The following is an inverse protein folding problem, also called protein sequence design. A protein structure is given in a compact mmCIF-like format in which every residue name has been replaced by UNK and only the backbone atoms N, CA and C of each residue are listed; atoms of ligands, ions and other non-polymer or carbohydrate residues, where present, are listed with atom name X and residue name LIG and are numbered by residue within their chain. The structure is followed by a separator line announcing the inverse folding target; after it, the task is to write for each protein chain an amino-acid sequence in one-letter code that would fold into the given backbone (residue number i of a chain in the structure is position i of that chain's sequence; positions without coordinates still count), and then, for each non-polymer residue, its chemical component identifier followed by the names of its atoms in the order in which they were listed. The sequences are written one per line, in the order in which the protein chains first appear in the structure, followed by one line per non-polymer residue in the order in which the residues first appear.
data_IF_813911940156
#
_entry.id   IF_813911940156
#
_cell.length_a   1.000
_cell.length_b   1.000
_cell.length_c   1.000
_cell.angle_alpha   90.00
_cell.angle_beta   90.00
_cell.angle_gamma   90.00
#
_symmetry.space_group_name_H-M   'P 1'
#
loop_
_entity.id
_entity.type
_entity.pdbx_description
1 polymer ?
#
# COMPACT_ATOMS: atom_id res chain seq x y z
N UNK A 1 61.39 12.80 28.60
CA UNK A 1 60.66 11.90 27.62
C UNK A 1 59.31 12.00 27.49
N UNK A 2 58.83 12.67 27.33
CA UNK A 2 57.20 12.00 26.99
C UNK A 2 56.58 11.14 26.39
N UNK A 3 56.24 10.07 26.22
CA UNK A 3 55.77 9.52 25.19
C UNK A 3 54.44 9.56 24.50
N UNK A 4 54.07 10.19 23.95
CA UNK A 4 52.51 10.35 23.25
C UNK A 4 52.08 9.09 22.55
N UNK A 5 51.24 7.91 23.17
CA UNK A 5 50.31 7.34 22.88
C UNK A 5 49.44 7.80 22.02
N UNK A 6 49.54 7.64 20.55
CA UNK A 6 48.54 8.40 19.61
C UNK A 6 47.28 6.80 19.28
N UNK A 7 46.50 7.21 19.76
CA UNK A 7 45.29 6.45 19.64
C UNK A 7 44.13 6.71 18.46
N UNK A 8 44.50 5.82 17.42
CA UNK A 8 44.36 5.40 16.37
C UNK A 8 42.15 5.25 16.53
N UNK A 9 41.76 6.05 16.44
CA UNK A 9 40.34 5.70 16.50
C UNK A 9 40.01 5.37 14.86
N UNK A 10 39.92 4.24 14.21
CA UNK A 10 39.35 3.23 13.50
C UNK A 10 37.73 3.78 13.52
N UNK A 11 37.30 4.47 12.50
CA UNK A 11 35.67 5.15 12.16
C UNK A 11 35.38 3.67 11.06
N UNK A 12 34.59 2.87 11.93
CA UNK A 12 33.81 2.05 11.12
C UNK A 12 32.65 2.53 10.39
N UNK A 13 32.65 2.82 9.25
CA UNK A 13 32.15 3.19 8.30
C UNK A 13 30.72 1.99 7.86
N UNK A 14 29.62 2.40 8.76
CA UNK A 14 28.13 1.53 8.39
C UNK A 14 28.37 1.50 7.32
N UNK A 15 28.46 0.24 6.37
CA UNK A 15 27.76 0.23 5.24
C UNK A 15 26.31 -0.29 5.05
N UNK A 16 25.75 0.72 4.78
CA UNK A 16 24.02 0.60 4.57
C UNK A 16 23.75 -0.97 4.09
N UNK A 17 23.13 -1.56 5.03
CA UNK A 17 22.55 -2.76 4.49
C UNK A 17 21.44 -2.71 2.77
N UNK A 18 22.25 -3.76 2.69
CA UNK A 18 21.38 -3.44 1.12
C UNK A 18 19.86 -4.73 0.89
N UNK A 19 19.04 -4.03 0.35
CA UNK A 19 17.47 -4.85 0.40
C UNK A 19 18.07 -5.51 -1.10
N UNK A 20 17.24 -6.80 -1.75
CA UNK A 20 17.30 -6.97 -2.98
C UNK A 20 15.95 -6.93 -3.72
N UNK A 21 15.61 -6.18 -4.26
CA UNK A 21 14.29 -5.60 -5.09
C UNK A 21 14.04 -5.98 -6.37
N UNK A 22 14.92 -6.32 -7.33
CA UNK A 22 14.83 -7.52 -8.41
C UNK A 22 16.14 -8.72 -8.57
N UNK A 23 15.95 -9.17 -9.18
CA UNK A 23 16.85 -10.71 -9.14
C UNK A 23 18.42 -9.92 -9.40
N UNK A 24 18.60 -8.92 -10.06
CA UNK A 24 19.78 -8.40 -10.15
C UNK A 24 19.78 -6.97 -9.34
N UNK A 25 18.75 -6.55 -9.38
CA UNK A 25 18.38 -5.01 -8.76
C UNK A 25 18.73 -4.69 -7.25
N UNK A 26 19.43 -4.39 -6.46
CA UNK A 26 19.92 -3.96 -4.98
C UNK A 26 19.71 -2.61 -4.70
N UNK A 27 18.69 -1.98 -4.02
CA UNK A 27 18.65 -0.99 -3.18
C UNK A 27 19.41 -0.61 -1.83
N UNK A 28 19.69 0.49 -1.22
CA UNK A 28 20.40 0.90 0.18
C UNK A 28 19.02 0.66 1.11
N UNK A 29 19.04 0.35 1.92
CA UNK A 29 17.69 0.29 3.22
C UNK A 29 18.39 1.93 3.85
N UNK A 30 18.02 2.36 4.73
CA UNK A 30 17.50 3.03 5.06
C UNK A 30 17.75 2.84 6.51
N UNK A 31 18.14 3.38 7.85
CA UNK A 31 18.28 3.42 9.02
C UNK A 31 16.31 2.66 9.67
N UNK A 32 15.50 3.44 9.42
CA UNK A 32 14.32 2.91 9.57
C UNK A 32 13.85 1.81 8.33
N UNK A 33 14.43 1.06 8.00
CA UNK A 33 14.47 -0.25 7.20
C UNK A 33 13.28 0.46 5.85
N UNK A 34 13.23 1.66 5.51
CA UNK A 34 12.83 2.27 4.32
C UNK A 34 13.83 2.13 2.99
N UNK A 35 13.21 1.36 2.14
CA UNK A 35 13.93 0.99 0.39
C UNK A 35 13.13 2.14 -0.45
N UNK A 36 14.08 2.89 -1.21
CA UNK A 36 13.66 3.98 -2.06
C UNK A 36 12.36 4.85 -1.90
N UNK A 37 12.66 5.25 -0.56
CA UNK A 37 11.09 5.87 0.12
C UNK A 37 10.25 5.22 0.64
N UNK A 38 9.98 3.68 0.09
CA UNK A 38 8.96 2.97 0.91
C UNK A 38 9.17 2.38 2.07
N UNK A 39 8.01 2.67 3.45
CA UNK A 39 8.04 1.65 4.38
C UNK A 39 8.00 -0.35 4.33
N UNK A 40 8.70 -1.09 4.80
CA UNK A 40 8.40 -2.24 4.97
C UNK A 40 7.32 -2.76 5.44
N UNK A 41 6.28 -2.99 4.41
CA UNK A 41 5.46 -3.94 4.97
C UNK A 41 5.43 -5.71 4.72
N UNK A 42 4.52 -6.60 5.72
CA UNK A 42 4.49 -8.04 5.62
C UNK A 42 3.76 -8.32 4.52
N UNK A 43 2.98 -9.67 4.05
CA UNK A 43 2.54 -9.73 3.41
C UNK A 43 1.26 -10.21 3.86
N UNK A 44 -0.03 -10.19 3.40
CA UNK A 44 -1.43 -10.74 4.22
C UNK A 44 -1.29 -12.51 4.00
N UNK A 45 -1.47 -12.94 5.44
CA UNK A 45 -2.10 -14.70 5.69
C UNK A 45 -2.90 -14.98 4.14
N UNK A 46 -3.13 -15.56 3.56
CA UNK A 46 -4.25 -16.04 2.53
C UNK A 46 -5.61 -15.93 3.10
N UNK A 47 -5.55 -16.76 4.43
CA UNK A 47 -6.76 -16.69 5.11
C UNK A 47 -7.84 -15.88 6.08
N UNK A 48 -6.54 -14.82 5.75
CA UNK A 48 -7.80 -13.43 6.17
C UNK A 48 -8.12 -12.70 4.79
N UNK A 49 -7.83 -13.10 4.24
CA UNK A 49 -8.02 -12.26 2.53
C UNK A 49 -9.50 -13.16 1.99
N UNK A 50 -10.56 -12.44 1.67
CA UNK A 50 -11.60 -12.42 1.23
C UNK A 50 -11.86 -11.36 -0.12
N UNK A 51 -12.61 -12.15 -1.43
CA UNK A 51 -13.34 -11.17 -2.50
C UNK A 51 -14.31 -10.14 -1.59
N UNK A 52 -14.00 -9.07 -2.39
CA UNK A 52 -15.13 -7.80 -2.33
C UNK A 52 -16.10 -7.96 -3.34
N UNK A 53 -17.26 -8.10 -2.76
CA UNK A 53 -18.16 -8.26 -3.62
C UNK A 53 -18.34 -7.58 -5.26
N UNK A 54 -18.79 -8.66 -5.86
CA UNK A 54 -18.38 -8.30 -7.56
C UNK A 54 -19.26 -6.90 -7.73
N UNK A 55 -20.44 -6.23 -7.30
CA UNK A 55 -21.07 -5.20 -7.63
C UNK A 55 -19.70 -3.94 -7.39
N UNK A 56 -19.15 -4.25 -6.61
CA UNK A 56 -18.07 -3.27 -5.74
C UNK A 56 -16.70 -2.72 -6.76
N UNK A 57 -16.54 -4.00 -7.48
CA UNK A 57 -15.09 -4.20 -8.41
C UNK A 57 -14.99 -3.81 -9.53
N UNK A 58 -13.97 -2.77 -10.04
CA UNK A 58 -13.92 -2.38 -11.26
C UNK A 58 -12.89 -3.26 -11.99
N UNK A 59 -13.65 -4.16 -12.82
CA UNK A 59 -12.61 -5.27 -13.73
C UNK A 59 -12.59 -6.47 -12.86
N UNK A 60 -11.74 -7.23 -12.72
CA UNK A 60 -11.11 -8.47 -12.46
C UNK A 60 -10.89 -9.01 -11.09
N UNK A 61 -11.28 -8.84 -9.89
CA UNK A 61 -11.65 -9.50 -8.78
C UNK A 61 -10.72 -8.23 -7.78
N UNK A 62 -10.89 -8.64 -6.52
CA UNK A 62 -10.38 -7.55 -5.15
C UNK A 62 -10.32 -8.51 -4.31
N UNK A 63 -9.51 -8.62 -3.70
CA UNK A 63 -9.37 -9.61 -2.20
C UNK A 63 -8.49 -8.08 -1.02
N UNK A 64 -9.16 -8.58 -0.11
CA UNK A 64 -8.89 -7.50 1.15
C UNK A 64 -8.64 -8.18 2.27
N UNK A 65 -8.23 -7.75 3.59
CA UNK A 65 -8.23 -8.42 4.37
C UNK A 65 -9.96 -8.51 5.37
N UNK A 66 -10.84 -9.55 5.50
CA UNK A 66 -12.31 -9.90 6.29
C UNK A 66 -12.70 -8.43 6.38
N UNK A 67 -11.65 -7.95 8.07
CA UNK A 67 -12.04 -6.57 8.64
C UNK A 67 -12.24 -5.58 7.74
N UNK A 68 -11.70 -5.49 6.56
CA UNK A 68 -12.05 -4.29 5.57
C UNK A 68 -13.21 -3.91 4.96
N UNK A 69 -14.38 -4.54 4.67
CA UNK A 69 -15.45 -5.42 3.89
C UNK A 69 -16.29 -4.60 4.45
N UNK A 70 -16.64 -4.29 6.12
CA UNK A 70 -17.84 -3.67 5.99
C UNK A 70 -17.68 -2.43 6.36
N UNK A 71 -16.40 -1.39 6.32
CA UNK A 71 -16.60 -0.30 6.00
C UNK A 71 -15.95 0.13 4.49
N UNK A 72 -15.54 -0.51 4.05
CA UNK A 72 -15.60 -0.78 2.22
C UNK A 72 -17.15 -0.54 1.80
N UNK A 73 -18.24 -1.52 1.79
CA UNK A 73 -19.21 -1.24 1.62
C UNK A 73 -19.92 -0.42 2.22
N UNK A 74 -19.93 0.28 3.62
CA UNK A 74 -20.72 1.20 3.59
C UNK A 74 -20.51 2.37 3.15
N UNK A 75 -18.93 2.49 2.69
CA UNK A 75 -18.52 3.42 2.26
C UNK A 75 -19.11 3.62 0.68
N UNK A 76 -19.08 2.55 0.04
CA UNK A 76 -19.14 1.98 -1.63
C UNK A 76 -20.85 2.73 -1.88
N UNK A 77 -21.45 2.07 -0.66
CA UNK A 77 -23.16 2.08 -0.42
C UNK A 77 -23.42 3.61 -0.81
N UNK A 78 -22.88 4.31 0.53
CA UNK A 78 -23.36 5.66 0.78
C UNK A 78 -22.79 6.79 -0.97
N UNK A 79 -22.23 6.12 -1.49
CA UNK A 79 -21.62 6.94 -2.43
C UNK A 79 -22.54 6.63 -3.48
N UNK A 80 -22.77 5.20 -3.76
CA UNK A 80 -23.77 4.75 -4.69
C UNK A 80 -25.02 5.82 -4.38
N UNK A 81 -25.31 5.77 -3.11
CA UNK A 81 -26.63 6.45 -2.99
C UNK A 81 -26.86 8.05 -3.00
N UNK A 82 -25.35 8.89 -3.21
CA UNK A 82 -25.37 10.14 -3.23
C UNK A 82 -25.24 10.87 -4.71
N UNK A 83 -26.12 11.20 -5.02
CA UNK A 83 -26.05 12.30 -6.33
C UNK A 83 -24.66 13.43 -6.58
N UNK A 84 -24.63 13.95 -5.42
CA UNK A 84 -22.91 14.36 -5.32
C UNK A 84 -21.83 13.57 -5.93
N UNK A 85 -22.17 12.52 -5.62
CA UNK A 85 -20.80 11.83 -6.39
C UNK A 85 -20.49 11.55 -7.78
N UNK A 86 -21.51 12.21 -8.79
CA UNK A 86 -21.80 11.95 -10.16
C UNK A 86 -21.34 10.65 -10.94
N UNK A 87 -21.73 9.33 -10.47
CA UNK A 87 -21.11 8.50 -10.72
C UNK A 87 -21.28 7.20 -9.88
N UNK A 88 -20.35 6.55 -10.00
CA UNK A 88 -19.85 5.18 -9.33
C UNK A 88 -18.46 5.34 -9.05
N UNK A 89 -17.97 5.40 -7.07
CA UNK A 89 -16.62 4.82 -6.80
C UNK A 89 -16.52 2.98 -6.58
N UNK A 90 -15.51 2.79 -7.06
CA UNK A 90 -15.21 1.03 -7.13
C UNK A 90 -13.63 0.26 -6.29
N UNK A 91 -14.06 -1.09 -6.38
CA UNK A 91 -12.48 -1.34 -5.29
C UNK A 91 -11.90 -1.58 -7.38
N UNK A 92 -10.62 -0.84 -7.17
CA UNK A 92 -9.87 -1.47 -8.80
C UNK A 92 -8.85 -2.02 -8.05
N UNK A 93 -7.82 -2.29 -7.42
CA UNK A 93 -6.19 -2.98 -7.34
C UNK A 93 -6.30 -3.20 -5.68
N UNK A 94 -6.53 -3.64 -5.23
CA UNK A 94 -6.50 -4.83 -3.94
C UNK A 94 -5.38 -5.12 -3.60
N UNK A 95 -5.20 -6.20 -2.49
CA UNK A 95 -4.31 -7.38 -1.97
C UNK A 95 -3.41 -7.54 -3.19
N UNK A 96 -2.41 -7.43 -3.10
CA UNK A 96 -1.07 -7.73 -4.23
C UNK A 96 0.46 -8.28 -3.65
N UNK A 97 0.06 -9.57 -3.31
CA UNK A 97 1.05 -10.86 -2.98
C UNK A 97 2.71 -10.24 -3.10
N UNK A 98 3.68 -9.89 -2.44
CA UNK A 98 5.09 -9.38 -2.64
C UNK A 98 5.57 -10.15 -3.70
N UNK A 99 5.44 -11.65 -3.94
CA UNK A 99 6.18 -11.68 -5.41
C UNK A 99 5.09 -11.46 -6.88
N UNK A 100 4.02 -11.01 -6.97
CA UNK A 100 3.10 -10.85 -7.63
C UNK A 100 3.73 -9.39 -7.89
N UNK A 101 4.01 -8.22 -6.35
CA UNK A 101 4.84 -6.93 -6.63
C UNK A 101 6.09 -7.33 -7.05
N UNK A 102 6.81 -8.13 -7.06
CA UNK A 102 8.13 -8.29 -7.93
C UNK A 102 8.01 -8.49 -8.95
N UNK A 103 7.04 -9.21 -10.09
CA UNK A 103 6.56 -8.76 -10.81
C UNK A 103 6.18 -7.67 -11.81
N UNK A 104 5.37 -7.18 -11.14
CA UNK A 104 5.14 -5.50 -11.26
C UNK A 104 6.41 -4.55 -11.33
N UNK A 105 6.96 -4.71 -9.72
CA UNK A 105 8.34 -3.49 -9.81
C UNK A 105 8.94 -3.95 -10.81
N UNK A 106 9.83 -4.83 -11.34
CA UNK A 106 10.74 -5.92 -12.11
C UNK A 106 10.33 -6.03 -13.67
N UNK A 107 9.51 -5.15 -14.05
CA UNK A 107 8.75 -5.71 -15.38
C UNK A 107 9.60 -4.57 -16.52
N UNK A 108 10.51 -5.56 -17.24
CA UNK A 108 11.20 -4.96 -18.68
C UNK A 108 12.76 -4.31 -18.15
N UNK A 109 13.57 -3.83 -19.03
CA UNK A 109 15.12 -4.28 -18.99
C UNK A 109 15.76 -3.26 -17.86
N UNK A 110 15.08 -2.54 -17.46
CA UNK A 110 16.03 -1.68 -16.64
C UNK A 110 16.38 -2.38 -15.13
N UNK A 111 16.17 -3.32 -14.69
CA UNK A 111 16.53 -4.09 -13.70
C UNK A 111 18.11 -3.68 -13.09
N UNK A 112 18.93 -2.69 -13.93
CA UNK A 112 20.09 -2.27 -13.31
C UNK A 112 19.73 -0.41 -13.69
N UNK A 113 19.82 0.17 -12.26
CA UNK A 113 19.88 1.97 -13.08
C UNK A 113 17.87 2.92 -13.05
N UNK A 114 17.16 1.63 -13.10
CA UNK A 114 16.10 2.43 -13.23
C UNK A 114 15.17 2.35 -12.02
N UNK A 115 15.19 1.59 -10.73
CA UNK A 115 14.80 1.19 -9.66
C UNK A 115 14.42 2.52 -8.85
N UNK A 116 15.00 3.48 -8.96
CA UNK A 116 14.84 4.72 -8.37
C UNK A 116 13.37 5.23 -9.19
N UNK A 117 13.57 5.33 -10.34
CA UNK A 117 12.18 6.29 -11.29
C UNK A 117 11.32 5.19 -10.97
N UNK A 118 11.12 4.07 -11.00
CA UNK A 118 10.42 3.29 -10.76
C UNK A 118 9.67 3.41 -9.36
N UNK A 119 10.52 3.66 -8.49
CA UNK A 119 9.56 3.63 -7.07
C UNK A 119 8.99 5.11 -6.75
N UNK A 120 9.33 5.97 -7.51
CA UNK A 120 8.65 6.75 -8.00
C UNK A 120 6.59 6.66 -7.57
N UNK A 121 6.51 5.68 -8.53
CA UNK A 121 4.74 5.63 -9.13
C UNK A 121 4.78 3.68 -8.46
N UNK A 122 5.80 3.09 -8.05
CA UNK A 122 5.77 1.12 -7.89
C UNK A 122 6.29 1.07 -6.81
N UNK A 123 5.49 0.62 -5.74
CA UNK A 123 6.46 0.42 -4.82
C UNK A 123 7.55 -1.18 -4.59
N UNK A 124 8.79 -0.78 -3.70
CA UNK A 124 9.49 -2.07 -4.52
C UNK A 124 9.09 -3.64 -3.55
N UNK A 125 9.01 -4.69 -4.04
CA UNK A 125 8.78 -6.04 -3.21
C UNK A 125 8.92 -6.21 -1.65
N UNK A 126 7.61 -6.12 -0.89
CA UNK A 126 7.64 -6.56 0.32
C UNK A 126 7.87 -4.69 1.07
N UNK A 127 6.96 -3.66 0.03
CA UNK A 127 7.55 -2.40 0.40
C UNK A 127 6.12 -1.87 0.20
N UNK A 128 4.66 -2.70 -0.52
CA UNK A 128 3.90 -2.05 -0.96
C UNK A 128 2.85 -2.31 -0.17
N UNK A 129 1.93 -1.07 0.55
CA UNK A 129 1.00 -0.99 1.42
C UNK A 129 -0.11 -2.60 0.37
N UNK A 130 -0.34 -2.36 -0.70
CA UNK A 130 -1.52 -3.22 -1.14
C UNK A 130 -0.79 -5.03 -0.98
N UNK A 131 0.61 -5.23 -0.08
CA UNK A 131 0.94 -6.15 0.50
C UNK A 131 0.14 -6.75 1.48
N UNK A 132 -0.46 -5.96 2.40
CA UNK A 132 -1.28 -5.81 3.73
C UNK A 132 -2.45 -6.39 3.90
N UNK A 133 -2.72 -6.15 2.28
CA UNK A 133 -4.76 -6.63 2.38
C UNK A 133 -5.29 -5.61 3.36
N UNK A 134 -4.56 -4.22 3.32
CA UNK A 134 -5.72 -3.62 3.85
C UNK A 134 -5.58 -1.90 2.88
N UNK A 135 -4.89 -1.96 1.91
CA UNK A 135 -5.00 -1.12 1.27
C UNK A 135 -5.19 -1.04 -0.85
N UNK A 136 -6.11 -0.17 -1.19
CA UNK A 136 -6.90 -0.54 -2.49
C UNK A 136 -6.96 0.49 -2.72
N UNK A 137 -6.51 0.21 -4.49
CA UNK A 137 -6.91 1.67 -5.49
C UNK A 137 -8.77 1.57 -5.96
N UNK A 138 -9.13 3.05 -5.52
CA UNK A 138 -10.21 3.15 -6.12
C UNK A 138 -10.28 3.50 -7.60
N UNK A 139 -11.41 3.00 -8.45
CA UNK A 139 -11.80 3.77 -9.90
C UNK A 139 -13.19 4.52 -9.69
N UNK A 140 -12.87 5.13 -10.38
CA UNK A 140 -14.16 5.87 -10.67
C UNK A 140 -15.30 5.65 -12.51
N UNK A 141 -16.52 5.76 -12.06
CA UNK A 141 -17.34 5.27 -13.36
C UNK A 141 -18.31 6.38 -13.58
N UNK A 142 -18.98 7.12 -14.64
CA UNK A 142 -17.85 7.22 -15.77
C UNK A 142 -16.35 7.64 -16.01
N UNK A 143 -15.80 7.63 -16.77
CA UNK A 143 -14.48 8.47 -16.67
C UNK A 143 -14.84 9.73 -17.20
N UNK A 144 -14.15 10.75 -16.60
CA UNK A 144 -14.52 12.00 -17.18
C UNK A 144 -13.47 12.47 -17.93
N UNK A 145 -13.25 13.13 -18.80
CA UNK A 145 -12.19 13.68 -19.59
C UNK A 145 -11.14 12.80 -20.30
N UNK A 146 -11.67 11.19 -20.06
CA UNK A 146 -10.59 10.07 -20.89
C UNK A 146 -9.97 10.13 -19.48
N UNK A 147 -9.63 10.15 -18.25
CA UNK A 147 -8.89 10.04 -17.26
C UNK A 147 -8.56 8.66 -17.14
N UNK A 148 -7.16 7.78 -17.38
CA UNK A 148 -7.24 6.94 -16.78
C UNK A 148 -7.36 6.71 -14.89
N UNK A 149 -7.66 5.59 -14.39
CA UNK A 149 -7.96 5.17 -12.96
C UNK A 149 -7.17 5.75 -12.04
N UNK A 150 -6.27 5.42 -12.81
CA UNK A 150 -4.18 5.79 -11.66
C UNK A 150 -3.56 7.30 -12.59
N UNK A 151 -4.26 7.96 -12.29
CA UNK A 151 -3.75 9.03 -12.75
C UNK A 151 -4.19 10.56 -12.07
N UNK A 152 -3.53 11.55 -11.81
CA UNK A 152 -3.84 12.67 -11.17
C UNK A 152 -5.32 13.25 -11.81
N UNK A 153 -5.69 13.62 -12.71
CA UNK A 153 -6.50 14.02 -13.09
C UNK A 153 -8.04 13.45 -13.13
N UNK A 154 -8.13 12.52 -12.06
CA UNK A 154 -9.22 11.67 -11.05
C UNK A 154 -9.56 12.51 -9.92
N UNK A 155 -8.59 13.57 -9.40
CA UNK A 155 -8.67 14.91 -8.19
C UNK A 155 -9.39 15.65 -9.04
N UNK A 156 -10.18 16.44 -9.90
CA UNK A 156 -10.78 16.95 -10.84
C UNK A 156 -12.62 16.56 -10.52
N UNK A 157 -12.62 15.20 -10.40
CA UNK A 157 -13.66 14.67 -10.35
C UNK A 157 -14.67 14.69 -9.37
N UNK A 158 -16.05 15.23 -9.97
CA UNK A 158 -17.06 15.03 -8.36
C UNK A 158 -16.78 14.11 -7.48
N UNK A 159 -16.26 12.61 -8.25
CA UNK A 159 -16.55 11.30 -7.00
C UNK A 159 -15.40 11.40 -5.95
N UNK A 160 -14.37 11.69 -7.07
CA UNK A 160 -12.73 11.95 -5.62
C UNK A 160 -12.90 13.00 -4.65
N UNK A 161 -13.96 14.36 -5.13
CA UNK A 161 -14.17 14.90 -4.20
C UNK A 161 -14.91 14.31 -3.25
N UNK A 162 -15.70 13.77 -3.24
CA UNK A 162 -16.28 13.06 -2.51
C UNK A 162 -15.82 12.16 -1.79
N UNK A 163 -15.30 11.18 -2.37
CA UNK A 163 -14.46 10.19 -1.48
C UNK A 163 -13.38 11.02 -0.65
N UNK A 164 -12.27 12.11 -1.00
CA UNK A 164 -11.68 12.92 -0.22
C UNK A 164 -12.32 13.43 0.90
N UNK A 165 -13.21 13.78 1.04
CA UNK A 165 -14.69 14.51 2.34
C UNK A 165 -15.40 13.40 3.07
N UNK A 166 -15.71 12.29 2.57
CA UNK A 166 -16.43 11.35 2.97
C UNK A 166 -15.37 9.65 3.76
N UNK A 167 -14.28 9.49 2.70
CA UNK A 167 -13.61 8.32 2.95
C UNK A 167 -13.06 7.94 4.82
N UNK A 168 -12.75 9.42 5.23
CA UNK A 168 -12.07 9.06 6.58
C UNK A 168 -13.59 8.74 7.68
N UNK A 169 -14.44 8.92 7.47
CA UNK A 169 -15.78 8.47 8.10
C UNK A 169 -15.70 6.97 7.75
N UNK A 170 -15.43 6.32 7.22
CA UNK A 170 -15.58 4.86 6.47
C UNK A 170 -14.03 4.66 7.52
N UNK A 171 -12.80 4.95 7.58
CA UNK A 171 -11.77 4.37 7.76
C UNK A 171 -10.44 4.26 6.85
N UNK A 172 -10.71 5.49 5.91
CA UNK A 172 -10.02 5.05 4.74
C UNK A 172 -9.03 6.79 4.72
N UNK A 173 -7.83 6.54 4.80
CA UNK A 173 -7.15 7.51 4.52
C UNK A 173 -6.44 7.78 3.38
N UNK A 174 -6.11 8.79 2.33
CA UNK A 174 -5.13 8.28 1.72
C UNK A 174 -3.55 9.17 1.93
N UNK A 175 -3.26 7.59 1.39
CA UNK A 175 -1.28 7.45 1.86
C UNK A 175 -0.59 8.01 1.14
N UNK A 176 -0.79 8.56 0.22
CA UNK A 176 0.20 9.34 -0.76
C UNK A 176 -0.06 10.83 -1.41
N UNK A 177 -0.32 11.99 -0.06
CA UNK A 177 -1.20 12.75 -0.69
C UNK A 177 -0.10 14.02 -1.59
N UNK A 178 -0.31 15.21 -2.32
CA UNK A 178 0.61 15.59 -2.91
C UNK A 178 1.71 16.14 -2.30
N UNK A 179 2.72 16.13 -2.53
CA UNK A 179 4.12 17.11 -1.72
C UNK A 179 4.73 15.60 -0.60
N UNK A 180 3.92 14.66 -0.26
CA UNK A 180 4.17 13.47 1.16
C UNK A 180 5.96 13.76 0.97
N UNK A 181 6.16 13.67 1.92
CA UNK A 181 7.67 13.90 2.51
C UNK A 181 8.34 12.23 2.25
N UNK A 182 7.58 11.02 1.80
CA UNK A 182 8.25 9.77 1.26
C UNK A 182 9.04 9.53 0.18
N UNK A 183 8.82 10.60 -0.95
CA UNK A 183 9.66 10.76 -2.29
C UNK A 183 8.27 9.77 -3.17
N UNK A 184 7.49 8.95 -2.83
CA UNK A 184 6.18 8.43 -3.66
C UNK A 184 5.41 10.08 -4.20
N UNK A 185 5.24 9.22 -5.30
CA UNK A 185 3.91 10.14 -6.04
C UNK A 185 2.91 10.71 -5.37
N UNK A 186 1.98 11.54 -6.03
CA UNK A 186 0.63 12.03 -5.25
C UNK A 186 -0.08 10.84 -6.08
N UNK A 187 -0.60 9.60 -5.09
CA UNK A 187 -1.89 9.22 -5.57
C UNK A 187 -3.14 9.31 -5.07
N UNK A 188 -3.97 9.93 -5.75
CA UNK A 188 -5.61 10.34 -5.49
C UNK A 188 -5.89 8.81 -5.47
N UNK A 189 -5.90 7.87 -6.14
CA UNK A 189 -6.58 6.85 -6.11
C UNK A 189 -6.07 5.46 -5.03
N UNK A 190 -5.23 6.09 -4.44
CA UNK A 190 -4.44 4.36 -3.58
C UNK A 190 -4.80 5.12 -2.02
N UNK A 191 -5.33 4.11 -1.37
CA UNK A 191 -6.06 4.52 -0.10
C UNK A 191 -5.74 3.31 0.96
N UNK A 192 -5.60 3.53 2.00
CA UNK A 192 -5.41 2.46 3.36
C UNK A 192 -6.31 2.58 4.29
N UNK A 193 -6.55 1.42 4.68
CA UNK A 193 -8.01 1.13 5.87
C UNK A 193 -7.39 1.62 7.32
N UNK A 194 -7.70 1.99 8.33
CA UNK A 194 -7.26 2.17 9.54
C UNK A 194 -7.70 2.40 10.52
N UNK A 195 -9.60 1.60 9.65
CA UNK A 195 -10.73 1.38 10.65
C UNK A 195 -11.56 2.47 10.98
N UNK A 196 -12.59 2.50 11.12
CA UNK A 196 -13.41 4.12 11.19
C UNK A 196 -13.71 4.58 12.79
N UNK A 197 -13.54 3.71 13.05
CA UNK A 197 -13.12 3.84 14.81
C UNK A 197 -11.64 2.98 15.14
N UNK A 198 -11.07 3.10 16.46
CA UNK A 198 -10.32 2.26 17.26
C UNK A 198 -10.55 0.52 17.67
N UNK A 199 -11.85 0.87 17.96
CA UNK A 199 -12.82 -0.21 17.90
C UNK A 199 -13.39 -1.07 16.86
N UNK A 200 -13.11 -0.82 15.99
CA UNK A 200 -13.42 -1.85 14.54
C UNK A 200 -12.92 -2.65 14.89
N UNK A 201 -13.43 -4.12 14.31
CA UNK A 201 -12.72 -5.24 13.95
C UNK A 201 -11.41 -5.40 13.14
N UNK A 202 -10.12 -5.49 13.64
CA UNK A 202 -9.10 -5.27 13.18
C UNK A 202 -8.39 -4.07 12.84
N UNK A 203 -9.20 -2.78 13.28
CA UNK A 203 -8.14 -1.79 13.30
C UNK A 203 -7.05 -1.23 14.12
N UNK A 204 -7.21 -1.76 15.38
CA UNK A 204 -5.98 -2.06 15.61
C UNK A 204 -4.51 -2.56 14.99
N UNK A 205 -5.01 -3.67 14.84
CA UNK A 205 -3.69 -4.39 13.57
C UNK A 205 -3.33 -3.30 12.60
N UNK A 206 -4.55 -2.73 11.56
CA UNK A 206 -4.32 -1.99 10.71
C UNK A 206 -3.43 -0.50 11.23
N UNK A 207 -3.90 0.26 12.48
CA UNK A 207 -3.19 1.26 13.18
C UNK A 207 -1.84 0.86 13.37
N UNK A 208 -1.48 -0.44 13.83
CA UNK A 208 -0.13 -0.73 14.39
C UNK A 208 0.71 -0.85 13.10
N UNK A 209 0.40 -1.40 11.89
CA UNK A 209 0.96 -1.73 11.29
C UNK A 209 1.34 -0.08 10.18
N UNK A 210 0.47 0.82 10.22
CA UNK A 210 0.43 1.78 9.85
C UNK A 210 1.30 2.93 10.59
N UNK A 211 1.56 2.80 11.79
CA UNK A 211 1.66 3.76 12.86
C UNK A 211 3.39 4.61 12.73
N UNK A 212 4.08 3.69 12.25
CA UNK A 212 5.49 4.74 11.66
C UNK A 212 4.68 5.51 10.65
N UNK A 213 3.98 5.04 9.39
CA UNK A 213 3.38 5.89 8.22
C UNK A 213 2.58 6.82 8.74
N UNK A 214 1.75 6.61 9.95
CA UNK A 214 0.41 7.75 9.64
C UNK A 214 1.58 8.93 10.57
N UNK A 215 2.73 8.45 11.20
CA UNK A 215 3.29 9.63 12.66
C UNK A 215 4.76 10.42 11.44
N UNK A 216 5.13 9.60 10.38
CA UNK A 216 5.81 10.03 9.50
C UNK A 216 5.81 10.95 8.39
N UNK A 217 4.96 10.48 8.01
CA UNK A 217 4.50 10.34 6.41
C UNK A 217 3.13 10.31 6.80
N UNK A 218 2.51 11.15 7.62
CA UNK A 218 0.41 11.28 7.14
C UNK A 218 0.29 11.55 6.31
N UNK A 219 -1.01 10.73 6.52
CA UNK A 219 -2.07 10.94 4.94
C UNK A 219 -2.71 12.22 4.89
N UNK A 220 -3.59 12.13 3.78
CA UNK A 220 -3.99 13.88 3.60
C UNK A 220 -5.28 13.32 2.76
N UNK A 221 -6.66 12.96 3.24
CA UNK A 221 -7.00 13.27 4.33
C UNK A 221 -7.04 12.11 5.13
N UNK A 222 -6.53 12.29 6.42
CA UNK A 222 -6.50 10.82 7.47
C UNK A 222 -7.45 11.29 8.30
N UNK A 223 -7.48 9.71 8.86
CA UNK A 223 -8.43 9.28 9.40
C UNK A 223 -8.31 9.94 11.32
N UNK A 224 -9.11 10.69 11.68
CA UNK A 224 -8.82 11.47 13.00
C UNK A 224 -8.40 10.04 14.41
N UNK A 225 -7.25 10.62 14.67
CA UNK A 225 -6.49 9.61 15.91
C UNK A 225 -7.35 9.44 16.59
N UNK A 226 -8.27 8.72 16.82
CA UNK A 226 -9.08 8.09 18.60
C UNK A 226 -7.89 7.95 19.46
N UNK A 227 -8.42 7.77 20.72
CA UNK A 227 -7.57 8.02 22.14
C UNK A 227 -7.45 6.31 22.08
N UNK A 228 -6.74 5.97 21.40
CA UNK A 228 -5.97 4.52 21.08
C UNK A 228 -5.48 4.47 22.49
N UNK A 229 -5.83 3.26 23.34
CA UNK A 229 -4.99 2.54 24.49
C UNK A 229 -3.85 1.15 23.97
N UNK A 230 -3.33 1.49 23.22
CA UNK A 230 -2.28 0.26 23.18
C UNK A 230 -1.84 -0.33 24.12
N UNK A 231 -2.44 -1.53 24.18
CA UNK A 231 -1.95 -2.52 24.51
C UNK A 231 0.01 -2.78 23.63
N UNK A 232 0.76 -3.40 24.35
CA UNK A 232 2.20 -3.77 23.55
C UNK A 232 1.71 -4.92 22.27
N UNK A 233 1.98 -5.34 21.63
CA UNK A 233 1.82 -5.92 20.30
C UNK A 233 3.01 -5.92 19.63
N UNK A 234 3.09 -7.30 19.52
CA UNK A 234 4.55 -7.83 18.58
C UNK A 234 4.31 -6.85 17.46
N UNK A 235 5.46 -6.75 16.21
CA UNK A 235 5.24 -6.76 15.16
C UNK A 235 5.11 -7.88 14.23
N UNK A 236 3.64 -7.58 13.51
CA UNK A 236 3.43 -8.60 12.26
C UNK A 236 4.72 -9.50 11.92
N UNK A 237 4.66 -10.85 12.18
CA UNK A 237 5.61 -11.35 11.63
C UNK A 237 6.04 -11.13 10.15
N UNK A 238 6.55 -11.14 9.22
CA UNK A 238 6.77 -11.25 7.64
C UNK A 238 6.70 -12.48 7.49
N UNK A 239 5.19 -13.11 7.00
CA UNK A 239 4.83 -14.27 5.98
C UNK A 239 5.73 -14.20 4.60
N UNK A 240 7.05 -14.84 4.64
CA UNK A 240 7.23 -15.39 3.21
C UNK A 240 6.70 -16.53 2.70
N UNK A 241 5.84 -16.83 3.33
CA UNK A 241 4.83 -17.83 2.46
C UNK A 241 4.67 -17.93 1.13
N UNK A 242 5.43 -19.37 0.45
CA UNK A 242 5.29 -19.76 -0.53
C UNK A 242 4.06 -19.36 -1.70
N UNK A 243 3.66 -18.36 -1.99
CA UNK A 243 2.42 -17.83 -3.36
C UNK A 243 3.52 -18.61 -4.41
N UNK A 244 2.79 -19.17 -5.00
CA UNK A 244 3.12 -19.82 -6.37
C UNK A 244 3.58 -18.53 -7.21
N UNK A 245 4.64 -18.68 -7.79
CA UNK A 245 5.03 -17.58 -8.73
C UNK A 245 3.75 -17.47 -9.86
N UNK A 246 3.96 -15.76 -9.92
CA UNK A 246 2.62 -15.65 -11.08
C UNK A 246 3.01 -15.89 -12.42
N UNK A 247 1.91 -16.09 -13.11
CA UNK A 247 2.44 -17.26 -14.48
C UNK A 247 2.02 -15.59 -15.36
N UNK A 248 3.40 -15.40 -15.84
CA UNK A 248 3.88 -14.46 -16.43
C UNK A 248 4.16 -15.05 -18.47
N UNK A 249 2.89 -14.41 -19.13
CA UNK A 249 2.91 -14.29 -20.32
C UNK A 249 3.37 -12.96 -21.22
N UNK A 250 3.69 -12.66 -22.43
CA UNK A 250 3.43 -11.44 -22.82
C UNK A 250 4.11 -9.84 -21.92
N UNK A 251 4.90 -10.32 -21.46
CA UNK A 251 4.76 -9.23 -19.87
C UNK A 251 3.67 -9.01 -19.10
N UNK A 252 2.44 -9.82 -19.38
CA UNK A 252 1.27 -9.65 -18.16
C UNK A 252 1.47 -10.73 -17.62
N UNK A 253 1.34 -10.27 -15.95
CA UNK A 253 1.58 -11.45 -14.78
C UNK A 253 -0.15 -11.99 -14.18
N UNK A 254 -0.24 -12.82 -14.10
CA UNK A 254 -1.30 -13.00 -13.18
C UNK A 254 -1.13 -14.18 -12.11
N UNK A 255 -1.85 -13.38 -10.86
CA UNK A 255 -1.73 -14.83 -10.18
C UNK A 255 -2.65 -16.03 -10.08
N UNK A 256 -2.19 -17.20 -9.74
CA UNK A 256 -2.51 -18.91 -9.92
C UNK A 256 -4.32 -18.82 -9.72
N UNK A 257 -5.10 -18.75 -9.81
CA UNK A 257 -6.60 -19.26 -8.93
C UNK A 257 -6.06 -20.28 -7.57
N UNK A 258 -6.13 -19.96 -6.33
CA UNK A 258 -5.91 -20.94 -5.28
C UNK A 258 -7.04 -22.07 -5.61
N UNK A 259 -6.12 -23.24 -5.31
CA UNK A 259 -6.80 -24.18 -5.96
C UNK A 259 -7.97 -24.66 -4.79
N UNK A 260 -9.04 -24.87 -5.27
CA UNK A 260 -10.28 -24.92 -4.84
C UNK A 260 -10.01 -26.17 -3.51
N UNK A 261 -10.05 -26.07 -2.52
CA UNK A 261 -10.47 -27.53 -1.59
C UNK A 261 -11.15 -27.98 -1.69
N UNK A 262 -11.29 -29.35 -1.87
CA UNK A 262 -12.18 -30.22 -2.44
C UNK A 262 -13.11 -30.57 -0.78
#
# INVERSE_FOLDING_TARGET
MQRAILFLVMFVLAIPAQAQVCAVGRAPAAADGRVLGHLPYGDAPPDDLVPVPSPWVAGKGCVLRREVLPDLERLLTAAAADPAVGGRILALSCHRAILYQQSVFCRGDEADGGAGDRAISVAPPGHSEHATGFALDFAFRPRVNGCPDVEACIAATPAFRWLAANAPRYGFEMSFPAGNRQGVKWEPWHWRWVGATGAAQGAQRARLLFARARRDFPADPAVPPDVVVIGNVDAPPVYLGAYPPPECRKGKCRMPRPARRR
#
